data_IF_391246111133
#
_entry.id   IF_391246111133
#
_cell.length_a   1.000
_cell.length_b   1.000
_cell.length_c   1.000
_cell.angle_alpha   90.00
_cell.angle_beta   90.00
_cell.angle_gamma   90.00
#
_symmetry.space_group_name_H-M   'P 1'
#
loop_
_entity.id
_entity.type
_entity.pdbx_description
1 polymer ?
#
# COMPACT_ATOMS: atom_id res chain seq x y z
N UNK A 1 10.22 1.23 19.40
CA UNK A 1 9.04 2.07 18.79
C UNK A 1 7.87 2.78 19.30
N UNK A 2 6.78 1.96 18.53
CA UNK A 2 5.47 1.98 19.18
C UNK A 2 5.04 2.46 20.92
N UNK A 3 5.89 1.68 21.90
CA UNK A 3 5.55 1.92 23.22
C UNK A 3 6.35 3.78 23.67
N UNK A 4 7.55 3.93 23.00
CA UNK A 4 8.33 4.84 23.34
C UNK A 4 8.12 5.76 22.06
N UNK A 5 6.75 6.06 21.76
CA UNK A 5 6.55 7.20 20.47
C UNK A 5 7.20 7.49 19.44
N UNK A 6 8.57 6.62 18.81
CA UNK A 6 9.56 7.04 18.38
C UNK A 6 9.00 6.64 16.73
N UNK A 7 8.27 6.49 16.60
CA UNK A 7 8.19 5.92 15.21
C UNK A 7 8.75 6.31 13.87
N UNK A 8 9.28 6.04 12.81
CA UNK A 8 9.43 6.54 11.73
C UNK A 8 8.67 6.97 11.43
N UNK A 9 8.78 8.24 10.39
CA UNK A 9 7.56 8.68 9.63
C UNK A 9 6.98 7.84 8.09
N UNK A 10 7.91 7.20 7.64
CA UNK A 10 8.05 6.25 7.20
C UNK A 10 8.45 4.53 7.28
N UNK A 11 7.89 3.59 6.88
CA UNK A 11 7.94 2.13 7.82
C UNK A 11 7.44 1.31 6.57
N UNK A 12 8.38 0.16 6.40
CA UNK A 12 7.68 -1.00 5.66
C UNK A 12 8.52 -2.25 6.34
N UNK A 13 7.44 -3.16 6.64
CA UNK A 13 7.73 -4.20 7.74
C UNK A 13 6.80 -5.68 6.38
N UNK A 14 7.84 -6.68 6.36
CA UNK A 14 7.22 -7.57 5.71
C UNK A 14 7.57 -8.96 6.75
N UNK A 15 6.60 -9.61 6.98
CA UNK A 15 6.38 -10.99 7.72
C UNK A 15 7.78 -12.16 7.11
N UNK A 16 8.01 -12.87 8.00
CA UNK A 16 8.77 -14.01 7.23
C UNK A 16 7.79 -14.69 6.08
N UNK A 17 8.65 -15.94 5.13
CA UNK A 17 7.86 -16.05 4.33
C UNK A 17 6.72 -17.60 4.89
N UNK A 18 6.69 -17.52 5.82
CA UNK A 18 5.29 -18.67 6.19
C UNK A 18 4.09 -17.74 6.33
N UNK A 19 4.38 -16.17 7.46
CA UNK A 19 3.47 -15.52 7.48
C UNK A 19 3.30 -14.41 6.75
N UNK A 20 3.87 -14.08 5.74
CA UNK A 20 3.32 -13.59 4.22
C UNK A 20 2.74 -14.24 3.72
N UNK A 21 2.94 -15.62 3.47
CA UNK A 21 1.75 -16.34 2.75
C UNK A 21 2.63 -17.39 1.66
N UNK A 22 3.89 -16.78 1.49
CA UNK A 22 5.00 -17.53 0.15
C UNK A 22 5.03 -18.91 0.40
N UNK A 23 5.71 -19.66 1.69
CA UNK A 23 5.74 -20.92 1.98
C UNK A 23 4.91 -21.47 2.40
N UNK A 24 3.59 -20.93 2.60
CA UNK A 24 2.06 -21.40 3.29
C UNK A 24 0.77 -21.18 2.02
N UNK A 25 -0.28 -20.17 2.59
CA UNK A 25 -0.96 -20.32 2.01
C UNK A 25 -1.99 -18.74 2.70
N UNK A 26 -3.03 -18.08 2.13
CA UNK A 26 -3.60 -16.58 2.72
C UNK A 26 -4.23 -17.24 3.89
N UNK A 27 -4.86 -18.49 4.26
CA UNK A 27 -5.17 -18.44 5.33
C UNK A 27 -4.15 -18.26 6.70
N UNK A 28 -3.08 -18.74 6.65
CA UNK A 28 -2.27 -18.92 7.41
C UNK A 28 -1.36 -17.52 7.64
N UNK A 29 -1.68 -16.87 6.57
CA UNK A 29 -1.01 -15.63 6.31
C UNK A 29 -2.24 -14.39 7.03
N UNK A 30 -2.95 -14.86 6.98
CA UNK A 30 -4.61 -14.10 7.34
C UNK A 30 -4.42 -14.21 9.28
N UNK A 31 -4.37 -15.76 9.43
CA UNK A 31 -4.59 -15.76 10.64
C UNK A 31 -2.90 -15.10 11.67
N UNK A 32 -2.12 -15.04 11.47
CA UNK A 32 -0.46 -14.32 11.67
C UNK A 32 -1.46 -12.83 11.26
N UNK A 33 -1.53 -12.31 10.23
CA UNK A 33 -1.75 -10.70 10.41
C UNK A 33 -3.09 -10.68 11.52
N UNK A 34 -4.15 -11.53 11.57
CA UNK A 34 -5.22 -11.00 12.82
C UNK A 34 -4.38 -10.93 14.39
N UNK A 35 -3.63 -11.86 14.59
CA UNK A 35 -2.99 -11.64 15.67
C UNK A 35 -2.28 -10.80 15.94
N UNK A 36 -1.20 -10.23 14.59
CA UNK A 36 -0.23 -9.14 14.88
C UNK A 36 -1.10 -8.22 14.83
N UNK A 37 -2.14 -7.88 14.46
CA UNK A 37 -3.31 -6.71 14.92
C UNK A 37 -4.13 -6.52 15.88
N UNK A 38 -4.04 -7.83 16.42
CA UNK A 38 -4.50 -7.64 18.03
C UNK A 38 -3.17 -7.49 18.60
N UNK A 39 -2.20 -7.79 18.46
CA UNK A 39 -1.09 -7.23 19.79
C UNK A 39 0.01 -6.29 19.48
N UNK A 40 -0.22 -6.01 18.20
CA UNK A 40 0.46 -4.85 17.93
C UNK A 40 0.05 -3.61 17.19
N UNK A 41 -1.24 -3.83 15.59
CA UNK A 41 -1.14 -3.10 15.17
C UNK A 41 -2.56 -1.87 15.97
N UNK A 42 -3.55 -2.96 16.67
CA UNK A 42 -4.50 -2.05 17.33
C UNK A 42 -4.25 -1.29 18.63
N UNK A 43 -3.38 -0.17 18.46
CA UNK A 43 -3.04 0.47 19.36
C UNK A 43 -3.06 1.95 18.91
N UNK A 44 -3.57 2.50 20.07
CA UNK A 44 -4.12 3.90 19.95
C UNK A 44 -2.65 5.03 19.23
N UNK A 45 -1.71 4.77 20.00
CA UNK A 45 -0.59 5.53 19.82
C UNK A 45 0.15 5.40 18.47
N UNK A 46 -0.46 4.02 17.83
CA UNK A 46 -0.01 3.81 16.38
C UNK A 46 -0.98 4.39 15.22
N UNK A 47 -2.29 3.92 15.38
CA UNK A 47 -3.76 4.11 14.94
C UNK A 47 -4.11 5.68 14.47
N UNK A 48 -4.05 6.52 15.57
CA UNK A 48 -5.06 7.78 15.49
C UNK A 48 -3.43 8.51 14.92
N UNK A 49 -2.13 8.85 13.89
CA UNK A 49 -1.16 9.02 13.56
C UNK A 49 -0.63 8.38 12.41
N UNK A 50 -0.99 7.22 12.60
CA UNK A 50 -0.67 6.22 11.10
C UNK A 50 -1.42 5.97 9.91
N UNK A 51 -1.05 5.99 8.62
CA UNK A 51 -2.16 5.68 7.84
C UNK A 51 -1.17 4.34 7.48
N UNK A 52 -2.07 3.19 7.56
CA UNK A 52 -1.27 1.87 7.72
C UNK A 52 -1.90 1.29 6.55
N UNK A 53 -0.85 0.68 5.58
CA UNK A 53 -1.53 0.07 4.02
C UNK A 53 -0.95 -1.41 4.60
N UNK A 54 -2.03 -2.51 4.24
CA UNK A 54 -1.48 -3.81 4.10
C UNK A 54 -2.06 -4.50 3.00
N UNK A 55 -0.91 -4.83 2.53
CA UNK A 55 -0.92 -5.37 1.12
C UNK A 55 -0.10 -6.67 0.29
N UNK A 56 0.23 -7.20 -0.54
CA UNK A 56 1.06 -8.17 -1.15
C UNK A 56 1.56 -7.42 -2.35
N UNK A 57 2.67 -8.33 -2.14
CA UNK A 57 3.57 -7.78 -3.55
C UNK A 57 3.07 -8.55 -5.18
N UNK A 58 2.63 -9.47 -4.55
CA UNK A 58 2.31 -10.04 -6.16
C UNK A 58 1.08 -11.14 -6.26
N UNK A 59 0.39 -11.42 -6.92
CA UNK A 59 -0.73 -12.81 -7.55
C UNK A 59 0.47 -13.97 -7.53
N UNK A 60 0.11 -15.04 -7.30
CA UNK A 60 1.04 -16.24 -7.13
C UNK A 60 0.71 -16.59 -8.84
N UNK A 61 -0.16 -16.17 -10.00
CA UNK A 61 -0.72 -16.82 -10.85
C UNK A 61 -0.43 -15.80 -11.92
N UNK A 62 1.06 -16.27 -12.85
CA UNK A 62 1.26 -15.10 -13.63
C UNK A 62 0.37 -14.66 -15.19
N UNK A 63 -0.86 -16.05 -15.27
CA UNK A 63 -1.39 -15.83 -16.25
C UNK A 63 -2.83 -15.24 -16.33
N UNK A 64 -2.91 -14.86 -14.35
CA UNK A 64 -3.77 -13.61 -14.92
C UNK A 64 -3.48 -12.33 -14.27
N UNK A 65 -4.00 -11.37 -14.94
CA UNK A 65 -3.85 -10.00 -14.59
C UNK A 65 -3.25 -9.92 -12.88
N UNK A 66 -1.93 -9.15 -12.92
CA UNK A 66 -1.76 -8.83 -11.29
C UNK A 66 -2.56 -7.80 -10.47
N UNK A 67 -3.44 -8.56 -9.19
CA UNK A 67 -4.37 -7.63 -8.53
C UNK A 67 -4.54 -8.50 -7.01
N UNK A 68 -3.82 -7.08 -6.54
CA UNK A 68 -3.90 -7.97 -4.62
C UNK A 68 -4.94 -7.31 -4.09
N UNK A 69 -4.98 -8.12 -2.44
CA UNK A 69 -5.77 -7.63 -1.87
C UNK A 69 -5.48 -6.25 -1.38
N UNK A 70 -5.52 -5.29 -0.49
CA UNK A 70 -4.72 -4.39 0.14
C UNK A 70 -6.39 -3.95 0.62
N UNK A 71 -5.46 -3.16 2.14
CA UNK A 71 -6.68 -2.38 3.25
C UNK A 71 -5.71 -1.44 3.66
N UNK A 72 -6.20 0.00 3.81
CA UNK A 72 -5.91 0.83 4.32
C UNK A 72 -6.63 1.18 5.62
N UNK A 73 -5.75 1.47 6.84
CA UNK A 73 -6.25 1.45 8.11
C UNK A 73 -5.58 2.76 8.53
N UNK A 74 -6.25 2.71 10.30
CA UNK A 74 -5.29 4.08 10.85
C UNK A 74 -6.08 5.24 11.34
N UNK A 75 -5.32 6.33 10.45
CA UNK A 75 -5.35 7.86 10.46
C UNK A 75 -6.06 7.91 9.41
N UNK A 76 -7.28 7.51 8.71
CA UNK A 76 -7.82 7.44 7.77
C UNK A 76 -9.30 8.25 8.17
N UNK A 77 -9.70 9.26 7.26
CA UNK A 77 -11.55 9.88 7.45
C UNK A 77 -12.11 9.21 8.24
N UNK A 78 -12.98 9.57 9.05
CA UNK A 78 -14.11 8.27 9.62
C UNK A 78 -14.95 8.14 8.70
N UNK A 79 -15.09 8.81 7.88
CA UNK A 79 -16.69 8.23 6.71
C UNK A 79 -16.06 7.29 5.88
N UNK A 80 -14.64 7.24 5.64
CA UNK A 80 -14.39 6.51 4.80
C UNK A 80 -13.49 4.55 5.51
N UNK A 81 -14.12 4.70 7.05
CA UNK A 81 -14.13 3.72 7.94
C UNK A 81 -15.21 2.73 6.81
N UNK A 82 -14.35 1.37 6.70
CA UNK A 82 -15.36 0.55 5.76
C UNK A 82 -16.17 0.59 4.29
N UNK A 83 -15.44 1.37 4.00
CA UNK A 83 -15.90 1.69 2.56
C UNK A 83 -14.62 1.31 1.68
N UNK A 84 -15.30 1.10 0.09
CA UNK A 84 -13.67 0.29 -0.91
C UNK A 84 -13.91 1.23 -2.07
N UNK A 85 -12.68 1.78 -1.97
CA UNK A 85 -12.17 2.62 -3.26
C UNK A 85 -11.65 1.77 -4.21
N UNK A 86 -12.51 2.46 -5.77
CA UNK A 86 -12.47 1.72 -6.95
C UNK A 86 -11.52 2.20 -7.82
N UNK A 87 -10.39 3.81 -7.11
CA UNK A 87 -9.46 4.37 -8.21
C UNK A 87 -8.19 2.66 -8.68
N UNK A 88 -7.64 2.93 -9.88
CA UNK A 88 -6.46 2.47 -10.02
C UNK A 88 -5.47 2.57 -9.49
N UNK A 89 -4.41 1.88 -9.05
CA UNK A 89 -3.35 1.78 -7.88
C UNK A 89 -2.22 0.69 -8.46
N UNK A 90 -1.22 1.06 -7.94
CA UNK A 90 0.08 0.02 -8.45
C UNK A 90 0.99 0.58 -6.99
N UNK A 91 1.90 -0.61 -7.01
CA UNK A 91 2.81 -0.41 -5.55
C UNK A 91 3.68 1.15 -5.95
N UNK A 92 3.63 2.02 -7.32
CA UNK A 92 3.76 3.72 -7.29
C UNK A 92 3.49 4.18 -6.52
N UNK A 93 1.71 3.84 -6.70
CA UNK A 93 1.28 4.63 -5.79
C UNK A 93 1.29 4.87 -4.43
N UNK A 94 1.82 4.00 -3.60
CA UNK A 94 2.75 4.41 -2.19
C UNK A 94 3.76 5.34 -2.55
N UNK A 95 4.17 4.91 -3.21
CA UNK A 95 5.64 5.64 -3.80
C UNK A 95 5.33 7.32 -3.48
N UNK A 96 4.35 7.82 -4.63
CA UNK A 96 3.71 8.67 -5.33
C UNK A 96 3.09 9.44 -4.19
N UNK A 97 2.49 8.79 -3.19
CA UNK A 97 1.48 8.97 -2.28
C UNK A 97 2.60 10.13 -1.04
N UNK A 98 3.46 9.11 -0.81
CA UNK A 98 4.41 9.48 0.27
C UNK A 98 5.32 10.72 -0.67
N UNK A 99 5.88 10.81 -1.66
CA UNK A 99 6.57 11.85 -2.12
C UNK A 99 5.79 13.17 -1.92
N UNK A 100 4.46 13.08 -2.53
CA UNK A 100 3.19 14.07 -2.39
C UNK A 100 3.06 14.77 -0.46
N UNK A 101 3.09 13.68 0.16
CA UNK A 101 2.80 14.15 1.39
C UNK A 101 3.72 15.17 2.04
N UNK A 102 4.94 14.72 1.70
CA UNK A 102 6.40 14.98 2.35
C UNK A 102 6.94 16.27 1.21
N UNK A 103 6.05 16.50 0.46
CA UNK A 103 6.43 17.64 -0.85
C UNK A 103 8.33 17.48 -1.06
N UNK A 104 8.11 15.79 -1.44
CA UNK A 104 9.89 15.23 -2.10
C UNK A 104 9.60 15.55 -3.61
N UNK A 105 10.78 15.70 -4.10
CA UNK A 105 10.90 14.95 -5.62
C UNK A 105 10.63 13.94 -5.75
N UNK A 106 10.67 13.15 -7.52
CA UNK A 106 10.32 11.91 -7.69
C UNK A 106 11.79 10.87 -8.20
N UNK A 107 11.47 9.93 -7.94
CA UNK A 107 12.64 9.08 -8.62
C UNK A 107 13.05 9.10 -9.96
N UNK A 108 12.34 9.83 -10.63
CA UNK A 108 12.42 9.38 -12.30
C UNK A 108 12.35 8.37 -13.09
N UNK A 109 11.65 7.36 -12.14
CA UNK A 109 10.93 5.90 -12.68
C UNK A 109 9.37 6.24 -12.63
N UNK A 110 8.46 4.79 -12.56
CA UNK A 110 7.37 4.72 -13.18
C UNK A 110 6.31 5.84 -11.96
N UNK A 111 6.75 6.22 -10.57
CA UNK A 111 6.81 7.03 -9.68
C UNK A 111 6.22 8.22 -10.45
N UNK A 112 6.29 8.61 -11.51
CA UNK A 112 6.30 9.95 -12.62
C UNK A 112 5.29 9.57 -13.13
N UNK A 113 4.84 8.22 -13.70
CA UNK A 113 3.93 7.89 -14.67
C UNK A 113 2.61 7.84 -14.34
N UNK A 114 1.78 8.87 -14.62
CA UNK A 114 0.71 9.26 -14.28
C UNK A 114 -0.66 8.19 -14.48
N UNK A 115 0.08 7.24 -15.33
CA UNK A 115 -0.77 5.61 -15.65
C UNK A 115 -1.15 4.97 -14.40
N UNK A 116 0.54 4.69 -13.57
CA UNK A 116 0.13 3.86 -12.41
C UNK A 116 0.61 4.59 -11.05
N UNK A 117 1.28 5.91 -11.20
CA UNK A 117 1.38 6.73 -10.29
C UNK A 117 0.17 7.62 -9.49
N UNK A 118 -1.15 6.84 -8.58
CA UNK A 118 -2.36 7.90 -9.04
C UNK A 118 -1.77 7.94 -7.03
N UNK A 119 -1.80 9.13 -6.36
CA UNK A 119 -2.37 9.09 -5.13
C UNK A 119 -3.20 8.77 -4.48
N UNK A 120 -3.37 8.18 -3.29
CA UNK A 120 -4.60 7.44 -2.21
C UNK A 120 -5.59 8.59 -2.88
N UNK A 121 -6.82 8.08 -3.02
CA UNK A 121 -7.79 9.06 -3.06
C UNK A 121 -8.17 10.39 -1.90
N UNK A 122 -7.84 9.09 -0.73
CA UNK A 122 -8.50 9.84 0.71
C UNK A 122 -7.76 11.16 1.02
N UNK A 123 -6.56 11.14 0.67
CA UNK A 123 -5.23 12.14 0.53
C UNK A 123 -5.24 12.95 -0.67
N UNK A 124 -5.56 12.58 -1.97
CA UNK A 124 -5.37 13.23 -3.10
C UNK A 124 -5.69 14.72 -2.85
N UNK A 125 -7.33 15.24 -2.70
CA UNK A 125 -7.68 16.61 -2.39
C UNK A 125 -7.07 17.39 -1.39
N UNK A 126 -6.33 16.87 -0.50
CA UNK A 126 -5.45 17.67 0.67
C UNK A 126 -4.02 17.73 -0.06
N UNK A 127 -3.64 17.01 -0.53
CA UNK A 127 -2.09 17.19 -1.75
C UNK A 127 -2.38 17.83 -2.60
N UNK A 128 -3.64 18.71 -3.40
CA UNK A 128 -3.78 19.21 -3.74
C UNK A 128 -3.24 18.12 -5.89
N UNK A 129 -3.40 17.22 -5.68
CA UNK A 129 -3.14 16.07 -6.49
C UNK A 129 -4.19 15.41 -7.19
N UNK A 130 -4.72 15.58 -8.70
CA UNK A 130 -5.46 15.42 -9.70
C UNK A 130 -4.95 14.18 -10.23
N UNK A 131 -5.58 12.77 -9.47
CA UNK A 131 -5.73 11.44 -10.18
C UNK A 131 -6.45 11.37 -11.41
N UNK A 132 -5.58 10.27 -12.06
CA UNK A 132 -6.30 9.55 -12.92
C UNK A 132 -7.12 8.84 -13.19
N UNK A 133 -8.23 8.59 -14.49
CA UNK A 133 -9.02 7.80 -14.29
C UNK A 133 -8.59 6.90 -14.81
N UNK A 134 -8.25 5.27 -14.90
CA UNK A 134 -7.88 4.76 -15.77
C UNK A 134 -8.90 3.48 -16.52
N UNK A 135 -9.45 3.80 -17.42
CA UNK A 135 -9.96 2.74 -18.24
C UNK A 135 -9.44 1.06 -17.94
N UNK A 136 -10.45 0.17 -17.88
CA UNK A 136 -10.19 -1.21 -17.59
C UNK A 136 -9.41 -1.66 -18.55
N UNK A 137 -9.50 -1.60 -20.32
CA UNK A 137 -9.19 -2.07 -21.20
C UNK A 137 -7.60 -1.02 -21.39
N UNK A 138 -6.86 -0.52 -20.47
CA UNK A 138 -6.00 0.18 -20.43
C UNK A 138 -4.98 -0.11 -19.27
N UNK A 139 -5.65 -0.35 -18.18
CA UNK A 139 -4.87 -1.60 -17.02
C UNK A 139 -4.05 -2.04 -17.56
N UNK A 140 -2.61 -1.76 -17.50
CA UNK A 140 -1.59 -2.70 -17.68
C UNK A 140 -1.53 -3.83 -16.81
N UNK A 141 -1.25 -5.03 -17.47
CA UNK A 141 -1.14 -6.56 -16.37
C UNK A 141 -0.38 -6.59 -15.41
N UNK A 142 1.09 -5.38 -14.91
CA UNK A 142 1.78 -5.97 -14.09
C UNK A 142 2.32 -7.32 -13.82
N UNK A 143 1.93 -8.04 -14.45
CA UNK A 143 2.90 -8.96 -13.98
C UNK A 143 3.78 -9.82 -14.72
N UNK A 144 5.09 -9.15 -14.73
CA UNK A 144 6.44 -9.32 -15.47
C UNK A 144 7.23 -8.59 -13.80
N UNK A 145 8.03 -9.39 -13.35
CA UNK A 145 9.39 -8.87 -12.73
C UNK A 145 10.24 -7.73 -13.16
N UNK A 146 10.08 -6.65 -12.18
CA UNK A 146 11.00 -5.27 -13.12
C UNK A 146 12.32 -5.66 -12.38
N UNK A 147 13.25 -6.31 -13.15
CA UNK A 147 14.83 -5.95 -12.51
C UNK A 147 15.29 -4.37 -12.35
N UNK A 148 15.50 -4.25 -11.43
CA UNK A 148 15.93 -3.07 -11.12
C UNK A 148 17.53 -3.14 -10.09
N UNK A 149 18.38 -2.41 -10.34
CA UNK A 149 19.99 -2.75 -9.54
C UNK A 149 19.06 -1.91 -8.16
N UNK A 150 19.49 -2.33 -7.34
CA UNK A 150 19.76 -1.84 -5.93
C UNK A 150 21.24 -0.83 -5.42
N UNK A 151 21.42 -0.13 -6.96
CA UNK A 151 22.61 0.96 -6.83
C UNK A 151 22.48 1.98 -5.77
#
# INVERSE_FOLDING_TARGET
DIEAETLPNWMFYTPDMNSDGHDTNASYAGNWLADFYKTTLNNTKLLDRAVILITFDETKTYTIRNRVWSLLMGAIPKQLKGTKDSHFYTHYSTLSTVEHNWDLGNLGRQDTNKTVSNVFEFAAKALDYKNVIIPENEIPWMNNSIPGPLT
#
